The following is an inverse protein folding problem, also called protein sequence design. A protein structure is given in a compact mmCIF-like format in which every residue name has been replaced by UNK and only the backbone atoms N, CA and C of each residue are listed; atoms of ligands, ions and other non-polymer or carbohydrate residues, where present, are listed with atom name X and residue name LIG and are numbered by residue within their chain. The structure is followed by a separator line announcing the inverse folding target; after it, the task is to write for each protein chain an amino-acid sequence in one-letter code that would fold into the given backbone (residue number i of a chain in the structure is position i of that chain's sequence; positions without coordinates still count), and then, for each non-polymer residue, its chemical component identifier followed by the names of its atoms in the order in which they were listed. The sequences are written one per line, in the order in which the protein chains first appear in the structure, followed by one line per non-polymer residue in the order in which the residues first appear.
data_IF_579837146940
#
_entry.id   IF_579837146940
#
_cell.length_a   1.000
_cell.length_b   1.000
_cell.length_c   1.000
_cell.angle_alpha   90.00
_cell.angle_beta   90.00
_cell.angle_gamma   90.00
#
_symmetry.space_group_name_H-M   'P 1'
#
loop_
_entity.id
_entity.type
_entity.pdbx_description
1 polymer ?
#
# COMPACT_ATOMS: atom_id res chain seq x y z
N UNK A 1 -6.80 -5.65 9.46
CA UNK A 1 -6.59 -4.75 7.89
C UNK A 1 -7.91 -4.21 7.17
N UNK A 2 -8.67 -3.11 7.48
CA UNK A 2 -9.60 -3.04 6.49
C UNK A 2 -9.38 -2.97 5.14
N UNK A 3 -9.89 -3.28 4.00
CA UNK A 3 -9.68 -2.97 2.82
C UNK A 3 -11.18 -2.21 1.83
N UNK A 4 -10.30 -0.92 1.56
CA UNK A 4 -11.52 -0.02 0.95
C UNK A 4 -10.98 -0.21 -0.57
N UNK A 5 -11.89 -0.45 -1.93
CA UNK A 5 -11.47 -0.18 -3.21
C UNK A 5 -12.60 0.64 -4.00
N UNK A 6 -11.70 1.86 -4.62
CA UNK A 6 -12.69 2.63 -4.96
C UNK A 6 -12.40 3.25 -6.46
N UNK A 7 -13.12 3.60 -7.27
CA UNK A 7 -12.67 3.59 -8.57
C UNK A 7 -13.20 5.34 -9.21
N UNK A 8 -12.36 5.68 -10.00
CA UNK A 8 -12.87 7.21 -10.72
C UNK A 8 -12.47 7.17 -12.31
N UNK A 9 -13.12 7.23 -12.65
CA UNK A 9 -13.64 7.36 -14.20
C UNK A 9 -13.78 6.45 -14.75
N UNK A 10 -13.95 5.35 -13.96
CA UNK A 10 -14.62 4.34 -14.97
C UNK A 10 -15.54 3.27 -13.94
N UNK A 11 -16.20 2.60 -14.27
CA UNK A 11 -16.59 0.93 -13.25
C UNK A 11 -16.00 0.37 -12.59
N UNK A 12 -16.02 0.13 -11.62
CA UNK A 12 -15.65 -1.21 -11.03
C UNK A 12 -16.29 -2.54 -11.28
N UNK A 13 -15.36 -3.15 -11.96
CA UNK A 13 -15.93 -4.73 -12.32
C UNK A 13 -15.62 -5.51 -10.94
N UNK A 14 -16.06 -6.89 -11.29
CA UNK A 14 -16.30 -8.19 -10.28
C UNK A 14 -14.05 -8.49 -10.46
N UNK A 15 -14.13 -8.59 -11.65
CA UNK A 15 -12.57 -9.29 -11.76
C UNK A 15 -11.62 -7.92 -11.70
N UNK A 16 -11.52 -7.19 -11.38
CA UNK A 16 -10.54 -5.67 -10.80
C UNK A 16 -11.34 -5.80 -9.57
N UNK A 17 -12.06 -5.70 -8.86
CA UNK A 17 -12.19 -5.83 -7.51
C UNK A 17 -11.60 -6.97 -7.12
N UNK A 18 -11.95 -8.15 -7.61
CA UNK A 18 -11.33 -9.37 -7.22
C UNK A 18 -9.66 -9.04 -6.83
N UNK A 19 -8.90 -8.86 -8.01
CA UNK A 19 -7.59 -8.83 -8.42
C UNK A 19 -7.40 -8.02 -7.25
N UNK A 20 -7.57 -6.81 -7.28
CA UNK A 20 -6.69 -5.67 -6.51
C UNK A 20 -6.91 -6.21 -5.21
N UNK A 21 -8.28 -6.86 -4.50
CA UNK A 21 -8.10 -7.58 -3.17
C UNK A 21 -7.72 -8.16 -3.12
N UNK A 22 -7.18 -9.64 -3.85
CA UNK A 22 -6.43 -10.71 -3.31
C UNK A 22 -5.16 -10.09 -3.50
N UNK A 23 -4.46 -9.20 -4.35
CA UNK A 23 -3.02 -9.05 -4.96
C UNK A 23 -2.83 -8.15 -3.59
N UNK A 24 -3.66 -7.10 -3.02
CA UNK A 24 -3.82 -6.39 -1.86
C UNK A 24 -3.18 -7.63 -0.75
N UNK A 25 -4.12 -8.43 -0.58
CA UNK A 25 -3.79 -9.06 0.39
C UNK A 25 -2.38 -10.59 0.37
N UNK A 26 -2.22 -10.35 -0.46
CA UNK A 26 -1.18 -11.00 -0.93
C UNK A 26 0.16 -10.09 -0.36
N UNK A 27 0.18 -8.92 -1.08
CA UNK A 27 0.92 -8.13 -0.72
C UNK A 27 1.34 -7.66 1.11
N UNK A 28 0.33 -7.83 1.68
CA UNK A 28 0.49 -7.39 3.07
C UNK A 28 -0.18 -8.08 3.70
N UNK A 29 -0.23 -9.62 3.91
CA UNK A 29 -0.34 -10.59 4.36
C UNK A 29 0.97 -10.33 5.82
N UNK A 30 1.40 -10.64 5.45
CA UNK A 30 2.87 -10.69 6.69
C UNK A 30 2.89 -9.72 7.30
N UNK A 31 2.22 -8.44 7.24
CA UNK A 31 2.61 -7.29 7.93
C UNK A 31 0.95 -6.87 8.49
N UNK A 32 -0.41 -7.71 8.51
CA UNK A 32 -1.36 -6.99 8.38
C UNK A 32 -1.77 -6.80 10.12
N UNK A 33 -1.21 -6.97 10.50
CA UNK A 33 -1.66 -6.57 12.13
C UNK A 33 -0.90 -5.66 12.46
N UNK A 34 0.29 -4.75 11.50
CA UNK A 34 0.25 -3.60 11.49
C UNK A 34 -0.35 -2.36 10.89
N UNK A 35 -1.25 -3.06 10.10
CA UNK A 35 -2.53 -2.48 9.13
C UNK A 35 -3.75 -1.83 9.67
N UNK A 36 -4.14 -0.95 9.95
CA UNK A 36 -5.01 -0.47 10.66
C UNK A 36 -6.18 -0.25 9.53
N UNK A 37 -5.91 0.22 7.84
CA UNK A 37 -6.52 0.37 6.58
C UNK A 37 -6.48 0.16 5.84
N UNK A 38 -6.49 -0.50 4.65
CA UNK A 38 -5.57 0.12 3.32
C UNK A 38 -6.87 0.06 2.16
N UNK A 39 -6.39 1.58 1.59
CA UNK A 39 -7.56 1.77 0.34
C UNK A 39 -6.42 1.76 -0.46
N UNK A 40 -7.17 1.19 -1.95
CA UNK A 40 -6.78 1.24 -3.11
C UNK A 40 -7.48 2.44 -3.84
N UNK A 41 -7.15 3.34 -4.83
CA UNK A 41 -7.58 3.94 -5.46
C UNK A 41 -7.23 3.79 -7.04
N UNK A 42 -8.47 3.59 -7.79
CA UNK A 42 -8.17 3.22 -8.98
C UNK A 42 -8.52 4.32 -9.78
N UNK A 43 -8.08 5.09 -10.79
CA UNK A 43 -8.61 6.18 -11.73
C UNK A 43 -8.01 6.01 -13.06
N UNK A 44 -8.83 6.64 -14.14
CA UNK A 44 -8.30 6.81 -15.72
C UNK A 44 -7.94 8.12 -16.43
N UNK A 45 -7.29 8.42 -15.92
CA UNK A 45 -7.17 9.84 -15.76
C UNK A 45 -6.96 10.53 -17.12
N UNK A 46 -6.90 9.88 -18.41
CA UNK A 46 -6.90 10.62 -19.52
C UNK A 46 -8.32 10.60 -20.22
N UNK A 47 -8.71 9.16 -19.52
CA UNK A 47 -10.10 8.68 -20.07
C UNK A 47 -10.00 8.17 -21.37
N UNK A 48 -10.77 8.16 -22.27
CA UNK A 48 -10.92 7.77 -23.42
C UNK A 48 -9.30 7.71 -24.50
N UNK A 49 -8.37 8.66 -24.17
CA UNK A 49 -7.46 9.02 -25.27
C UNK A 49 -6.64 7.71 -24.95
N UNK A 50 -6.45 6.93 -24.01
CA UNK A 50 -5.53 6.07 -23.87
C UNK A 50 -4.60 6.21 -23.31
N UNK A 51 -3.28 5.10 -23.46
CA UNK A 51 -1.75 5.19 -23.48
C UNK A 51 -1.63 5.44 -21.81
N UNK A 52 -0.73 6.36 -21.05
CA UNK A 52 -0.39 5.55 -19.85
C UNK A 52 -0.98 6.64 -18.63
N UNK A 53 -2.23 5.74 -18.44
CA UNK A 53 -3.50 6.53 -17.96
C UNK A 53 -4.12 6.06 -16.60
N UNK A 54 -3.81 4.60 -16.41
CA UNK A 54 -4.18 3.71 -15.75
C UNK A 54 -3.56 3.76 -14.19
N UNK A 55 -4.26 4.78 -13.08
CA UNK A 55 -3.23 5.53 -11.85
C UNK A 55 -3.99 4.23 -10.99
N UNK A 56 -3.20 3.67 -10.66
CA UNK A 56 -3.68 2.82 -8.87
C UNK A 56 -2.90 3.65 -7.96
N UNK A 57 -3.21 4.00 -6.50
CA UNK A 57 -2.57 4.79 -5.68
C UNK A 57 -3.30 4.07 -4.22
N UNK A 58 -2.33 3.50 -3.74
CA UNK A 58 -2.69 2.86 -2.30
C UNK A 58 -2.34 3.61 -0.66
N UNK A 59 -3.43 3.70 -0.38
CA UNK A 59 -3.04 4.75 1.09
C UNK A 59 -3.00 3.43 2.31
N UNK A 60 -2.24 3.33 3.00
CA UNK A 60 -1.74 2.02 4.43
C UNK A 60 -1.98 3.36 4.94
N UNK A 61 -2.72 3.20 6.14
CA UNK A 61 -2.93 3.49 7.87
C UNK A 61 -2.57 2.66 8.79
N UNK A 62 -1.55 2.67 9.37
CA UNK A 62 -0.46 2.28 10.14
C UNK A 62 -0.76 2.44 11.64
N UNK A 63 -1.22 1.26 12.19
CA UNK A 63 -0.93 1.94 13.83
C UNK A 63 -0.03 2.67 14.41
N UNK A 64 -0.74 3.46 15.23
CA UNK A 64 0.57 4.27 15.84
C UNK A 64 1.55 5.22 15.07
N UNK A 65 1.72 5.25 13.51
CA UNK A 65 2.54 5.75 12.97
C UNK A 65 2.34 5.90 11.78
N UNK A 66 2.52 7.28 10.97
CA UNK A 66 2.24 8.04 9.88
C UNK A 66 1.97 6.83 8.34
N UNK A 67 1.02 7.38 7.78
CA UNK A 67 0.34 6.52 6.53
C UNK A 67 1.97 6.46 5.43
N UNK A 68 1.63 5.68 4.68
CA UNK A 68 2.11 5.23 2.91
C UNK A 68 1.29 5.19 2.39
N UNK A 69 1.79 6.09 1.89
CA UNK A 69 0.80 6.68 0.28
C UNK A 69 2.14 6.10 -0.93
N UNK A 70 1.19 4.98 -2.25
CA UNK A 70 1.70 4.61 -3.15
C UNK A 70 1.16 4.89 -4.08
N UNK A 71 1.46 5.34 -5.38
CA UNK A 71 0.85 5.60 -6.35
C UNK A 71 1.85 5.29 -7.81
N UNK A 72 0.85 4.54 -9.03
CA UNK A 72 2.14 3.83 -9.84
C UNK A 72 0.80 4.44 -10.91
N UNK A 73 1.61 4.88 -11.99
CA UNK A 73 0.65 4.97 -13.36
C UNK A 73 1.19 3.87 -14.46
N UNK A 74 0.22 3.39 -15.26
CA UNK A 74 0.48 2.51 -16.23
C UNK A 74 -0.35 2.70 -17.36
N UNK A 75 0.23 1.97 -18.70
CA UNK A 75 -1.13 1.51 -20.02
C UNK A 75 -2.31 0.48 -19.45
N UNK A 76 -1.84 -0.05 -18.29
CA UNK A 76 -2.62 -1.58 -17.93
C UNK A 76 -2.96 -1.03 -16.97
N UNK A 77 -4.30 -1.55 -16.17
CA UNK A 77 -4.66 -1.04 -15.13
C UNK A 77 -4.03 -2.28 -13.90
N UNK A 78 -4.10 -3.46 -14.49
CA UNK A 78 -3.57 -4.75 -14.16
C UNK A 78 -2.23 -4.64 -13.63
N UNK A 79 -1.38 -3.66 -14.50
CA UNK A 79 -0.04 -3.63 -14.17
C UNK A 79 0.35 -2.58 -13.29
N UNK A 80 -0.76 -1.35 -12.81
CA UNK A 80 -0.79 -0.42 -12.32
C UNK A 80 -0.84 -0.97 -10.96
N UNK A 81 -2.29 -2.06 -10.60
CA UNK A 81 -2.02 -2.69 -9.66
C UNK A 81 -1.09 -3.41 -9.04
N UNK A 82 -0.32 -4.20 -9.85
CA UNK A 82 1.02 -5.03 -9.58
C UNK A 82 2.36 -4.48 -9.29
N UNK A 83 2.67 -3.66 -9.81
CA UNK A 83 3.32 -2.50 -9.61
C UNK A 83 3.42 -2.07 -8.25
N UNK A 84 2.03 -1.35 -7.90
CA UNK A 84 1.73 -0.59 -6.76
C UNK A 84 1.50 -1.06 -5.59
N UNK A 85 1.18 -2.72 -5.74
CA UNK A 85 0.89 -3.34 -4.43
C UNK A 85 2.41 -4.30 -4.63
N UNK A 86 3.75 -4.18 -5.42
CA UNK A 86 5.38 -4.62 -5.28
C UNK A 86 5.60 -3.64 -4.52
N UNK A 87 5.93 -2.15 -4.95
CA UNK A 87 6.26 -1.13 -4.19
C UNK A 87 5.53 -0.42 -3.01
N UNK A 88 4.08 -0.68 -2.53
CA UNK A 88 3.50 -0.83 -1.42
C UNK A 88 4.45 -2.09 -0.04
N UNK A 89 4.40 -3.46 -0.71
CA UNK A 89 5.24 -4.41 0.08
C UNK A 89 6.31 -4.11 0.43
N UNK A 90 7.24 -3.49 -0.12
CA UNK A 90 8.47 -2.96 -0.12
C UNK A 90 8.55 -2.16 0.95
N UNK A 91 7.86 -1.14 0.75
CA UNK A 91 7.74 0.38 1.02
C UNK A 91 7.39 -0.29 2.89
N UNK A 92 6.53 -0.98 2.87
CA UNK A 92 5.85 -1.58 4.25
C UNK A 92 6.98 -2.44 4.96
N UNK A 93 7.67 -2.90 4.31
CA UNK A 93 8.16 -4.09 4.94
C UNK A 93 9.36 -3.24 5.74
N UNK A 94 10.16 -2.54 4.78
CA UNK A 94 10.89 -1.63 5.09
C UNK A 94 11.05 -0.69 5.96
N UNK A 95 9.99 0.23 6.12
CA UNK A 95 9.42 0.76 7.06
C UNK A 95 9.23 0.44 8.43
N UNK A 96 8.75 -0.86 8.58
CA UNK A 96 8.49 -1.91 9.86
C UNK A 96 10.19 -2.05 10.24
N UNK A 97 11.11 -3.09 9.85
CA UNK A 97 12.37 -2.88 9.96
C UNK A 97 12.68 -2.03 10.45
N UNK A 98 13.06 -1.03 10.01
CA UNK A 98 13.69 0.32 10.52
C UNK A 98 12.96 1.12 11.90
N UNK A 99 11.85 0.77 11.52
CA UNK A 99 11.10 1.31 13.20
C UNK A 99 11.45 0.19 14.00
N UNK A 100 11.89 -1.05 13.77
CA UNK A 100 12.17 -2.04 14.69
C UNK A 100 13.69 -1.68 15.34
N UNK A 101 14.57 -1.57 14.09
CA UNK A 101 15.95 -1.45 14.37
C UNK A 101 16.01 -0.15 15.36
N UNK A 102 15.24 1.04 14.92
CA UNK A 102 14.88 2.25 15.89
C UNK A 102 14.69 1.99 17.33
N UNK A 103 13.98 1.28 17.67
CA UNK A 103 13.56 0.75 18.68
C UNK A 103 14.60 -0.12 19.63
N UNK A 104 15.31 -1.00 18.54
CA UNK A 104 15.59 -1.93 19.24
C UNK A 104 17.47 -1.20 20.27
N UNK A 105 17.74 0.25 18.84
CA UNK A 105 18.78 0.78 19.41
C UNK A 105 18.54 1.80 20.52
N UNK A 106 17.44 2.16 20.32
CA UNK A 106 17.06 3.53 20.82
C UNK A 106 16.90 2.97 22.48
N UNK A 107 16.44 1.88 22.96
CA UNK A 107 16.13 1.19 24.24
C UNK A 107 17.05 1.57 25.23
N UNK A 108 17.32 2.25 26.00
CA UNK A 108 17.45 2.29 26.55
C UNK A 108 18.49 1.64 27.49
N UNK A 109 19.13 2.54 26.54
CA UNK A 109 19.55 2.08 27.41
C UNK A 109 19.61 2.26 28.51
N UNK A 110 19.53 2.04 28.12
CA UNK A 110 19.35 2.01 28.90
C UNK A 110 19.74 1.66 29.35
N UNK A 111 19.58 2.06 29.85
CA UNK A 111 19.59 1.81 29.76
C UNK A 111 20.37 2.04 30.34
N UNK A 112 20.23 2.26 30.25
CA UNK A 112 20.53 1.94 30.45
C UNK A 112 21.31 2.57 30.96
N UNK A 113 21.15 2.73 31.09
CA UNK A 113 21.47 2.85 31.21
C UNK A 113 21.64 2.98 31.65
N UNK A 114 21.37 3.13 31.47
CA UNK A 114 21.36 3.65 31.20
C UNK A 114 21.36 3.47 31.61
N UNK A 115 21.65 3.62 32.10
CA UNK A 115 21.68 3.45 32.30
C UNK A 115 21.74 3.60 32.43
#
# INVERSE_FOLDING_TARGET
MQLDIQTNGFSLTDGIRDYAKRRMQFALDRNDRHITHARISLADINGPRGGIDKRCQINLVLAGHSNIVIEDTEADLYVAIDRASDRCERTLTRRLEKLREYSYESAPIPLTTED
#
